data_IF_809421533004
#
_entry.id   IF_809421533004
#
_cell.length_a   1.000
_cell.length_b   1.000
_cell.length_c   1.000
_cell.angle_alpha   90.00
_cell.angle_beta   90.00
_cell.angle_gamma   90.00
#
_symmetry.space_group_name_H-M   'P 1'
#
loop_
_entity.id
_entity.type
_entity.pdbx_description
1 polymer ?
#
# COMPACT_ATOMS: atom_id res chain seq x y z
N UNK A 1 8.55 0.95 -54.75
CA UNK A 1 9.06 1.23 -53.45
C UNK A 1 7.88 0.55 -52.68
N UNK A 2 6.95 0.37 -53.09
CA UNK A 2 5.62 -0.37 -52.31
C UNK A 2 5.76 -1.48 -51.27
N UNK A 3 6.55 -2.49 -51.82
CA UNK A 3 6.69 -3.98 -51.25
C UNK A 3 7.30 -3.90 -50.30
N UNK A 4 8.42 -3.18 -49.57
CA UNK A 4 8.93 -2.83 -48.40
C UNK A 4 8.53 -2.49 -47.07
N UNK A 5 7.38 -1.49 -47.24
CA UNK A 5 6.49 -1.20 -46.22
C UNK A 5 5.62 -2.29 -45.56
N UNK A 6 5.52 -3.27 -45.69
CA UNK A 6 4.50 -4.12 -44.64
C UNK A 6 5.92 -4.96 -43.81
N UNK A 7 7.14 -5.18 -44.82
CA UNK A 7 8.00 -5.73 -43.55
C UNK A 7 8.72 -4.59 -42.72
N UNK A 8 8.71 -3.59 -43.05
CA UNK A 8 9.08 -2.08 -41.95
C UNK A 8 8.03 -2.10 -40.98
N UNK A 9 6.94 -2.18 -40.93
CA UNK A 9 5.51 -1.76 -40.17
C UNK A 9 5.58 -3.29 -39.25
N UNK A 10 6.12 -4.60 -40.00
CA UNK A 10 6.13 -5.76 -38.95
C UNK A 10 6.99 -5.87 -38.41
N UNK A 11 8.62 -5.56 -38.74
CA UNK A 11 9.68 -5.21 -37.57
C UNK A 11 9.70 -4.32 -36.66
N UNK A 12 8.26 -3.19 -37.25
CA UNK A 12 8.28 -1.87 -35.81
C UNK A 12 7.36 -3.03 -35.12
N UNK A 13 6.18 -3.70 -35.21
CA UNK A 13 5.09 -4.31 -34.13
C UNK A 13 6.19 -5.10 -33.28
N UNK A 14 7.60 -5.64 -34.29
CA UNK A 14 7.94 -6.72 -33.39
C UNK A 14 9.01 -6.08 -32.45
N UNK A 15 9.21 -4.70 -32.70
CA UNK A 15 10.37 -3.93 -31.68
C UNK A 15 9.77 -3.33 -30.62
N UNK A 16 8.40 -3.29 -30.76
CA UNK A 16 7.36 -2.44 -29.50
C UNK A 16 7.11 -3.66 -29.30
N UNK A 17 7.15 -5.15 -29.38
CA UNK A 17 7.08 -6.33 -28.50
C UNK A 17 7.87 -6.61 -27.38
N UNK A 18 9.46 -6.26 -27.74
CA UNK A 18 10.19 -6.45 -27.40
C UNK A 18 10.64 -5.74 -25.89
N UNK A 19 9.71 -4.14 -25.77
CA UNK A 19 10.07 -3.75 -25.05
C UNK A 19 9.67 -4.22 -23.14
N UNK A 20 8.60 -4.93 -23.41
CA UNK A 20 7.96 -5.45 -22.22
C UNK A 20 8.79 -6.41 -21.71
N UNK A 21 10.10 -6.99 -22.16
CA UNK A 21 11.50 -7.97 -21.03
C UNK A 21 12.14 -7.01 -20.48
N UNK A 22 12.24 -5.56 -20.93
CA UNK A 22 12.92 -5.10 -20.42
C UNK A 22 12.22 -4.10 -18.58
N UNK A 23 11.10 -4.05 -18.56
CA UNK A 23 10.13 -3.75 -17.77
C UNK A 23 9.74 -4.53 -16.30
N UNK A 24 9.98 -6.29 -17.06
CA UNK A 24 10.42 -7.18 -16.12
C UNK A 24 11.41 -7.56 -15.54
N UNK A 25 12.93 -7.07 -16.14
CA UNK A 25 13.98 -6.74 -15.57
C UNK A 25 14.44 -5.45 -14.63
N UNK A 26 13.86 -4.23 -14.74
CA UNK A 26 13.47 -3.55 -13.82
C UNK A 26 12.48 -3.78 -12.31
N UNK A 27 11.82 -4.78 -12.88
CA UNK A 27 10.30 -4.84 -11.45
C UNK A 27 11.30 -5.95 -11.17
N UNK A 28 11.69 -7.01 -10.94
CA UNK A 28 12.44 -7.93 -10.92
C UNK A 28 13.92 -7.62 -9.90
N UNK A 29 14.99 -6.24 -10.46
CA UNK A 29 15.73 -5.98 -9.61
C UNK A 29 15.06 -5.51 -8.67
N UNK A 30 14.02 -4.33 -8.92
CA UNK A 30 13.59 -3.58 -8.47
C UNK A 30 12.90 -3.92 -6.59
N UNK A 31 12.09 -4.93 -7.34
CA UNK A 31 11.47 -5.51 -6.40
C UNK A 31 12.15 -6.09 -5.30
N UNK A 32 13.54 -6.89 -5.90
CA UNK A 32 14.83 -7.67 -4.88
C UNK A 32 15.32 -6.53 -3.96
N UNK A 33 15.81 -5.52 -4.42
CA UNK A 33 16.08 -4.31 -3.64
C UNK A 33 15.31 -4.03 -2.68
N UNK A 34 14.28 -3.49 -2.90
CA UNK A 34 13.24 -3.50 -2.14
C UNK A 34 12.73 -3.93 -0.76
N UNK A 35 12.68 -5.90 -1.24
CA UNK A 35 12.57 -6.60 -0.30
C UNK A 35 14.16 -6.52 0.87
N UNK A 36 14.74 -6.17 0.21
CA UNK A 36 16.42 -6.39 0.79
C UNK A 36 16.60 -5.03 2.49
N UNK A 37 16.10 -3.86 1.68
CA UNK A 37 15.75 -2.96 2.56
C UNK A 37 14.54 -2.58 3.37
N UNK A 38 13.88 -3.48 3.15
CA UNK A 38 12.79 -3.99 4.22
C UNK A 38 13.32 -4.46 5.62
N UNK A 39 12.55 -3.92 6.92
CA UNK A 39 13.02 -4.15 7.91
C UNK A 39 11.82 -5.83 8.42
N UNK A 40 11.11 -6.16 7.64
CA UNK A 40 10.61 -7.23 7.68
C UNK A 40 11.32 -8.15 7.02
N UNK A 41 10.96 -9.46 7.74
CA UNK A 41 11.61 -11.07 6.64
C UNK A 41 11.05 -11.40 5.14
N UNK A 42 11.19 -11.32 4.15
CA UNK A 42 10.41 -12.08 3.01
C UNK A 42 9.40 -12.79 3.49
N UNK A 43 9.93 -14.20 4.38
CA UNK A 43 8.62 -14.74 4.77
C UNK A 43 7.19 -13.95 5.47
N UNK A 44 7.97 -12.95 5.89
CA UNK A 44 6.67 -12.13 6.71
C UNK A 44 5.63 -10.78 5.40
N UNK A 45 6.78 -10.80 4.64
CA UNK A 45 6.23 -10.00 3.33
C UNK A 45 5.38 -11.10 2.86
N UNK A 46 5.40 -12.38 2.43
CA UNK A 46 4.69 -13.32 1.72
C UNK A 46 2.92 -13.74 2.75
N UNK A 47 3.50 -13.42 3.86
CA UNK A 47 2.43 -13.39 5.25
C UNK A 47 1.27 -12.74 4.86
N UNK A 48 2.17 -11.25 4.77
CA UNK A 48 0.79 -10.17 4.95
C UNK A 48 0.56 -10.16 3.61
N UNK A 49 0.57 -10.06 2.39
CA UNK A 49 0.28 -10.81 1.06
C UNK A 49 -0.91 -11.38 1.29
N UNK A 50 -0.73 -12.84 1.96
CA UNK A 50 -1.70 -14.04 2.14
C UNK A 50 -3.02 -13.52 3.06
N UNK A 51 -2.56 -12.63 3.89
CA UNK A 51 -3.35 -12.02 5.17
C UNK A 51 -4.16 -11.09 4.12
N UNK A 52 -3.96 -10.05 3.43
CA UNK A 52 -4.76 -9.53 2.75
C UNK A 52 -5.13 -10.19 1.66
N UNK A 53 -4.81 -10.95 0.88
CA UNK A 53 -5.90 -11.55 -0.09
C UNK A 53 -6.90 -12.68 0.99
N UNK A 54 -6.55 -13.53 1.39
CA UNK A 54 -7.35 -14.16 2.40
C UNK A 54 -8.94 -13.04 3.23
N UNK A 55 -8.14 -12.48 3.54
CA UNK A 55 -9.07 -11.48 3.99
C UNK A 55 -10.11 -10.69 3.31
N UNK A 56 -9.70 -10.21 2.25
CA UNK A 56 -10.44 -9.88 1.05
C UNK A 56 -11.36 -10.58 0.18
N UNK A 57 -11.09 -11.63 0.47
CA UNK A 57 -11.81 -12.71 -0.29
C UNK A 57 -13.05 -13.21 0.72
N UNK A 58 -12.53 -13.26 2.01
CA UNK A 58 -13.93 -13.53 3.14
C UNK A 58 -14.86 -12.67 3.42
N UNK A 59 -14.22 -11.03 2.92
CA UNK A 59 -14.71 -10.07 2.92
C UNK A 59 -15.97 -9.48 1.83
N UNK A 60 -15.28 -9.86 0.58
CA UNK A 60 -16.48 -10.55 -0.57
C UNK A 60 -17.15 -11.37 -0.60
N UNK A 61 -17.17 -12.60 -0.24
CA UNK A 61 -17.89 -13.29 0.19
C UNK A 61 -19.10 -13.21 0.96
N UNK A 62 -18.37 -12.63 1.81
CA UNK A 62 -20.01 -11.58 2.85
C UNK A 62 -20.95 -10.84 2.69
N UNK A 63 -20.08 -9.66 2.04
CA UNK A 63 -20.43 -8.01 1.65
C UNK A 63 -20.91 -8.37 0.29
N UNK A 64 -20.13 -8.80 -0.62
CA UNK A 64 -20.35 -8.49 -2.01
C UNK A 64 -20.03 -7.10 -2.49
N UNK A 65 -20.99 -7.30 -3.40
CA UNK A 65 -21.07 -5.22 -4.00
C UNK A 65 -21.13 -4.63 -3.06
N UNK A 66 -21.85 -4.72 -1.80
CA UNK A 66 -22.65 -3.78 -1.17
C UNK A 66 -21.82 -3.37 -0.10
N UNK A 67 -19.97 -3.80 -0.40
CA UNK A 67 -18.86 -2.91 0.58
C UNK A 67 -17.75 -2.81 -0.24
N UNK A 68 -17.05 -2.12 -0.27
CA UNK A 68 -15.71 -1.38 -0.81
C UNK A 68 -14.79 -1.37 0.49
N UNK A 69 -14.07 -2.50 0.63
CA UNK A 69 -13.26 -2.73 1.65
C UNK A 69 -11.74 -2.84 1.17
N UNK A 70 -11.02 -1.97 1.40
CA UNK A 70 -9.54 -2.28 0.97
C UNK A 70 -8.27 -2.84 2.00
N UNK A 71 -8.15 -3.67 2.16
CA UNK A 71 -7.15 -4.49 3.23
C UNK A 71 -5.65 -4.00 2.67
N UNK A 72 -4.70 -3.86 4.04
CA UNK A 72 -3.35 -3.53 3.92
C UNK A 72 -2.90 -4.12 4.89
N UNK A 73 -1.89 -4.79 5.01
CA UNK A 73 -1.11 -5.79 6.19
C UNK A 73 0.33 -5.11 6.12
N UNK A 74 0.92 -5.11 7.27
CA UNK A 74 2.16 -4.61 7.38
C UNK A 74 2.48 -5.29 9.13
N UNK A 75 3.19 -6.43 8.45
CA UNK A 75 4.24 -6.90 10.29
C UNK A 75 3.00 -8.12 10.07
N UNK A 76 1.83 -8.66 9.88
CA UNK A 76 0.71 -8.99 10.29
C UNK A 76 -0.37 -7.94 11.50
N UNK A 77 -0.03 -7.10 11.07
CA UNK A 77 -1.43 -6.01 11.25
C UNK A 77 -1.27 -5.61 10.22
N UNK A 78 -2.86 -5.42 10.29
CA UNK A 78 -3.89 -5.36 9.06
C UNK A 78 -4.88 -3.81 9.86
N UNK A 79 -4.49 -2.94 8.30
CA UNK A 79 -5.57 -1.84 8.00
C UNK A 79 -6.62 -2.19 7.58
N UNK A 80 -8.03 -1.93 7.73
CA UNK A 80 -9.24 -2.08 6.90
C UNK A 80 -9.26 -0.46 6.31
N UNK A 81 -9.56 -0.25 5.30
CA UNK A 81 -9.93 1.12 4.60
C UNK A 81 -11.14 0.92 3.82
N UNK A 82 -11.91 1.88 3.37
CA UNK A 82 -13.27 1.78 2.09
C UNK A 82 -14.49 2.42 2.57
N UNK A 83 -15.12 1.90 2.16
CA UNK A 83 -16.69 1.99 2.63
C UNK A 83 -17.79 0.84 2.92
N UNK A 84 -18.39 0.82 3.96
CA UNK A 84 -19.42 0.15 3.88
C UNK A 84 -21.03 0.67 4.19
N UNK A 85 -22.38 0.00 4.40
CA UNK A 85 -23.56 0.61 3.81
C UNK A 85 -23.99 0.94 5.44
N UNK A 86 -23.69 0.26 6.16
CA UNK A 86 -23.91 0.60 7.71
C UNK A 86 -22.70 -0.09 8.98
N UNK A 87 -23.33 0.18 9.83
CA UNK A 87 -22.21 -0.42 11.37
C UNK A 87 -22.04 -1.70 11.33
N UNK A 88 -23.24 -2.43 11.26
CA UNK A 88 -23.10 -3.82 11.15
C UNK A 88 -22.37 -4.37 10.12
N UNK A 89 -22.32 -4.49 8.99
CA UNK A 89 -21.55 -4.09 7.93
C UNK A 89 -19.40 -3.98 8.27
N UNK A 90 -19.85 -2.49 9.08
CA UNK A 90 -18.08 -2.28 9.66
C UNK A 90 -17.61 -3.17 10.42
N UNK A 91 -18.69 -3.84 11.52
CA UNK A 91 -18.13 -4.56 12.72
C UNK A 91 -17.76 -6.42 12.24
N UNK A 92 -18.87 -6.15 11.24
CA UNK A 92 -18.20 -7.65 10.25
C UNK A 92 -16.66 -8.12 9.84
N UNK A 93 -17.15 -6.76 8.63
CA UNK A 93 -15.56 -6.52 8.01
C UNK A 93 -14.28 -6.72 8.96
N UNK A 94 -14.34 -6.17 10.32
CA UNK A 94 -13.32 -6.25 11.18
C UNK A 94 -13.24 -7.69 12.22
N UNK A 95 -14.51 -8.09 12.22
CA UNK A 95 -14.84 -9.94 12.80
C UNK A 95 -14.16 -10.64 11.80
N UNK A 96 -14.19 -10.58 10.29
CA UNK A 96 -13.56 -11.42 9.36
C UNK A 96 -11.97 -11.08 9.67
N UNK A 97 -11.39 -9.90 9.51
CA UNK A 97 -9.65 -9.77 9.44
C UNK A 97 -9.72 -10.39 10.64
N UNK A 98 -9.90 -10.36 12.11
CA UNK A 98 -9.45 -10.70 13.65
C UNK A 98 -9.28 -12.37 13.27
N UNK A 99 -10.47 -12.88 12.42
CA UNK A 99 -10.63 -14.21 12.13
C UNK A 99 -9.99 -15.01 11.20
N UNK A 100 -8.14 -13.95 10.28
CA UNK A 100 -7.36 -14.77 9.28
C UNK A 100 -6.41 -14.79 10.48
N UNK A 101 -6.16 -16.40 10.12
CA UNK A 101 -4.52 -16.93 10.17
C UNK A 101 -3.27 -15.89 10.42
N UNK A 102 -2.84 -15.94 11.68
CA UNK A 102 -1.63 -14.80 11.82
C UNK A 102 -1.84 -13.64 11.89
N UNK A 103 -2.61 -13.06 11.67
CA UNK A 103 -3.25 -11.68 12.58
C UNK A 103 -3.46 -11.22 13.58
N UNK A 104 -2.13 -10.15 14.22
CA UNK A 104 -1.68 -9.81 15.45
C UNK A 104 -2.82 -8.63 15.68
N UNK A 105 -3.27 -8.03 14.83
CA UNK A 105 -3.83 -6.77 15.21
C UNK A 105 -5.02 -6.04 13.91
N UNK A 106 -6.14 -5.77 14.23
CA UNK A 106 -6.79 -4.68 13.54
C UNK A 106 -7.12 -3.86 13.67
N UNK A 107 -6.39 -2.48 13.01
CA UNK A 107 -7.76 -0.92 12.58
C UNK A 107 -8.06 -0.77 11.72
N UNK A 108 -9.52 -0.48 12.27
CA UNK A 108 -10.69 -0.37 11.51
C UNK A 108 -10.53 0.95 11.20
N UNK A 109 -10.98 1.75 10.07
CA UNK A 109 -10.83 2.61 9.25
C UNK A 109 -12.13 2.71 8.25
N UNK A 110 -13.03 2.14 8.02
CA UNK A 110 -13.76 1.78 6.99
C UNK A 110 -14.82 2.69 7.37
N UNK A 111 -15.43 3.54 6.15
CA UNK A 111 -16.39 4.49 6.89
C UNK A 111 -17.62 4.25 6.73
N UNK A 112 -18.65 3.71 7.64
CA UNK A 112 -20.30 4.13 6.85
C UNK A 112 -20.74 5.16 6.50
N UNK A 113 -20.55 4.46 4.64
CA UNK A 113 -20.69 5.71 3.71
C UNK A 113 -20.97 5.02 2.53
N UNK A 114 -21.69 5.77 1.41
CA UNK A 114 -21.87 5.35 -0.15
C UNK A 114 -20.21 5.09 -0.87
N UNK A 115 -20.60 4.12 -1.56
CA UNK A 115 -18.77 4.06 -2.23
C UNK A 115 -18.74 5.09 -2.83
N UNK A 116 -17.22 5.49 -2.49
CA UNK A 116 -16.78 6.40 -3.00
C UNK A 116 -16.62 6.39 -4.30
N UNK A 117 -16.60 8.00 -4.81
CA UNK A 117 -16.55 8.32 -6.67
C UNK A 117 -15.22 8.40 -7.23
N UNK A 118 -15.58 8.05 -8.65
CA UNK A 118 -14.28 7.81 -8.74
C UNK A 118 -12.78 8.97 -8.94
N UNK A 119 -13.28 9.87 -8.61
CA UNK A 119 -12.57 11.38 -8.66
C UNK A 119 -12.36 11.22 -7.31
N UNK A 120 -12.64 10.77 -6.37
CA UNK A 120 -11.81 10.90 -4.75
C UNK A 120 -10.59 9.63 -4.53
N UNK A 121 -10.69 8.45 -5.85
CA UNK A 121 -9.84 7.53 -5.64
C UNK A 121 -8.68 7.97 -6.85
N UNK A 122 -8.90 8.51 -7.55
CA UNK A 122 -7.95 9.14 -8.44
C UNK A 122 -7.11 10.68 -7.83
N UNK A 123 -8.12 11.25 -6.65
CA UNK A 123 -7.09 11.87 -6.24
C UNK A 123 -6.46 11.82 -4.92
N UNK A 124 -6.77 10.10 -4.59
CA UNK A 124 -5.96 9.99 -3.27
C UNK A 124 -4.95 8.92 -4.29
N UNK A 125 -5.00 8.26 -5.18
CA UNK A 125 -3.42 8.20 -5.59
C UNK A 125 -2.35 9.37 -5.74
N UNK A 126 -2.62 10.49 -6.01
CA UNK A 126 -2.13 11.60 -5.90
C UNK A 126 -1.66 12.17 -4.93
N UNK A 127 -2.38 12.26 -3.83
CA UNK A 127 -1.77 12.40 -2.58
C UNK A 127 -0.66 11.28 -2.01
N UNK A 128 -1.07 9.61 -2.36
CA UNK A 128 0.09 9.21 -1.96
C UNK A 128 1.54 9.15 -2.69
N UNK A 129 1.25 9.66 -3.94
CA UNK A 129 2.62 9.92 -4.80
C UNK A 129 3.38 11.10 -3.95
N UNK A 130 2.69 12.37 -3.95
CA UNK A 130 3.13 13.37 -3.57
C UNK A 130 3.55 12.80 -1.99
N UNK A 131 2.93 12.74 -0.90
CA UNK A 131 3.60 12.18 -0.11
C UNK A 131 4.79 11.32 -0.17
N UNK A 132 4.98 10.36 -1.20
CA UNK A 132 6.08 9.30 -1.30
C UNK A 132 7.30 10.27 -2.10
N UNK A 133 6.97 11.07 -2.73
CA UNK A 133 8.15 12.06 -3.36
C UNK A 133 8.26 12.95 -2.23
N UNK A 134 7.76 13.87 -1.16
CA UNK A 134 8.24 14.48 -0.45
C UNK A 134 9.19 13.75 0.90
N UNK A 135 8.71 12.09 1.25
CA UNK A 135 9.74 10.76 1.70
C UNK A 135 11.25 11.23 1.18
N UNK A 136 10.97 10.95 -0.20
CA UNK A 136 12.22 10.79 -0.97
C UNK A 136 13.01 11.94 -0.81
N UNK A 137 12.49 13.67 -1.13
CA UNK A 137 13.49 14.56 -1.04
C UNK A 137 13.74 15.12 0.49
N UNK A 138 13.18 14.93 0.92
CA UNK A 138 13.04 15.00 2.35
C UNK A 138 14.65 14.57 3.27
N UNK A 139 15.50 13.09 2.42
CA UNK A 139 16.19 12.23 2.86
C UNK A 139 16.14 12.13 4.29
N UNK A 140 14.95 12.43 5.25
CA UNK A 140 14.80 12.61 7.07
C UNK A 140 14.33 10.86 7.31
N UNK A 141 13.96 10.18 6.19
CA UNK A 141 13.85 8.62 6.71
C UNK A 141 13.78 7.96 5.77
N UNK A 142 14.09 6.88 5.40
CA UNK A 142 13.99 5.79 4.86
C UNK A 142 12.64 5.35 4.13
N UNK A 143 12.10 6.01 2.97
CA UNK A 143 10.97 5.64 2.22
C UNK A 143 10.61 4.26 2.33
N UNK A 144 11.37 3.14 2.24
CA UNK A 144 10.70 2.04 1.91
C UNK A 144 9.84 1.66 3.76
N UNK A 145 10.77 2.45 4.86
CA UNK A 145 10.65 1.77 6.14
C UNK A 145 8.78 2.17 6.26
N UNK A 146 8.32 3.34 5.44
CA UNK A 146 7.10 3.43 5.59
C UNK A 146 6.14 3.30 4.55
N UNK A 147 5.17 2.54 4.64
CA UNK A 147 4.02 2.18 3.93
C UNK A 147 2.75 3.35 3.80
N UNK A 148 2.23 4.05 2.65
CA UNK A 148 1.59 5.30 2.17
C UNK A 148 0.57 4.66 1.86
N UNK A 149 -0.63 4.59 2.81
CA UNK A 149 -1.83 4.52 2.17
C UNK A 149 -3.01 5.77 2.12
N UNK A 150 -3.65 5.75 1.28
CA UNK A 150 -4.50 6.79 1.26
C UNK A 150 -5.64 6.66 0.76
N UNK A 151 -6.69 7.30 1.61
CA UNK A 151 -8.56 6.84 1.37
C UNK A 151 -9.39 7.62 1.68
N UNK A 152 -9.80 8.38 0.77
CA UNK A 152 -10.59 10.05 1.02
C UNK A 152 -10.09 11.06 1.39
N UNK A 153 -8.44 11.10 1.00
CA UNK A 153 -7.61 12.23 1.76
C UNK A 153 -7.56 12.21 2.75
N UNK A 154 -7.42 10.34 4.08
CA UNK A 154 -7.33 10.20 4.61
C UNK A 154 -5.79 9.52 4.66
N UNK A 155 -4.66 10.05 5.12
CA UNK A 155 -3.33 9.09 5.51
C UNK A 155 -3.26 8.15 6.06
N UNK A 156 -2.91 7.02 5.83
CA UNK A 156 -2.65 5.65 6.68
C UNK A 156 -1.32 5.88 6.61
N UNK A 157 0.03 5.89 7.50
CA UNK A 157 1.14 5.41 7.34
C UNK A 157 1.58 4.04 8.10
N UNK A 158 1.82 3.26 7.69
CA UNK A 158 1.97 1.90 8.57
C UNK A 158 3.72 1.87 8.16
N UNK A 159 4.70 0.95 9.74
CA UNK A 159 5.58 0.70 9.35
C UNK A 159 6.12 0.37 10.47
N UNK A 160 7.25 -0.15 10.76
CA UNK A 160 7.93 -0.57 11.67
C UNK A 160 8.96 0.61 11.87
N UNK A 161 8.63 1.23 12.82
CA UNK A 161 10.03 3.01 12.44
C UNK A 161 10.59 3.33 13.87
N UNK A 162 10.94 3.82 14.40
CA UNK A 162 11.22 4.88 15.43
C UNK A 162 10.83 5.87 15.68
N UNK A 163 10.67 6.24 17.24
CA UNK A 163 10.12 7.70 17.33
C UNK A 163 10.16 9.05 16.36
N UNK A 164 11.29 8.75 16.18
CA UNK A 164 11.65 9.97 15.15
C UNK A 164 11.41 9.45 13.77
N UNK A 165 11.45 8.25 13.52
CA UNK A 165 10.85 7.98 11.53
C UNK A 165 9.62 8.50 12.05
N UNK A 166 8.58 8.17 12.95
CA UNK A 166 7.26 8.83 12.98
C UNK A 166 6.93 9.50 13.07
N UNK A 167 7.57 10.51 13.53
CA UNK A 167 7.58 12.30 13.94
C UNK A 167 7.69 13.00 12.42
N UNK A 168 8.74 12.27 11.93
CA UNK A 168 9.33 12.88 10.30
C UNK A 168 8.18 12.79 9.17
N UNK A 169 8.01 11.07 9.25
CA UNK A 169 6.93 10.60 7.99
C UNK A 169 5.81 11.64 8.66
N UNK A 170 5.08 11.71 9.76
CA UNK A 170 3.72 12.40 10.32
C UNK A 170 3.49 13.54 9.65
N UNK A 171 4.92 14.44 9.73
CA UNK A 171 4.66 15.92 9.63
C UNK A 171 5.07 15.70 8.28
N UNK A 172 5.88 14.99 7.32
CA UNK A 172 5.88 15.53 5.96
C UNK A 172 4.30 15.13 5.19
N UNK A 173 3.86 13.83 5.97
CA UNK A 173 2.27 13.82 5.32
C UNK A 173 1.09 14.78 5.60
N UNK A 174 1.31 15.32 7.06
CA UNK A 174 0.09 16.09 7.07
C UNK A 174 0.48 17.10 6.34
N UNK A 175 1.65 18.05 6.49
CA UNK A 175 2.13 19.36 5.56
C UNK A 175 1.91 18.93 4.22
N UNK A 176 1.43 18.02 3.57
CA UNK A 176 1.18 17.11 1.97
C UNK A 176 0.23 18.07 1.45
N UNK A 177 -0.22 19.07 0.19
CA UNK A 177 -1.25 19.61 -0.20
C UNK A 177 -2.54 18.48 -0.47
N UNK A 178 -3.43 18.39 -0.32
CA UNK A 178 -4.49 17.28 -0.02
C UNK A 178 -4.77 16.78 1.21
N UNK A 179 -3.91 16.37 1.87
CA UNK A 179 -4.20 16.12 2.88
C UNK A 179 -5.23 16.12 4.39
N UNK A 180 -6.31 15.81 4.45
CA UNK A 180 -7.31 16.22 5.44
C UNK A 180 -6.97 15.38 6.85
N UNK A 181 -6.63 14.34 6.83
CA UNK A 181 -6.15 13.99 8.32
C UNK A 181 -4.81 13.04 8.13
N UNK A 182 -4.31 12.90 8.89
CA UNK A 182 -3.03 11.65 9.16
C UNK A 182 -3.69 10.74 10.41
N UNK A 183 -3.62 9.10 9.59
CA UNK A 183 -3.78 8.19 10.79
C UNK A 183 -2.22 7.08 11.01
N UNK A 184 -1.82 7.75 12.29
CA UNK A 184 -0.53 6.35 12.51
C UNK A 184 -0.89 5.06 12.71
N UNK A 185 -0.07 3.76 12.19
CA UNK A 185 -0.76 2.63 12.21
C UNK A 185 0.79 1.93 12.26
N UNK A 186 1.48 2.55 13.17
CA UNK A 186 2.69 2.61 13.11
C UNK A 186 2.98 0.89 14.31
N UNK A 187 4.42 0.73 14.12
CA UNK A 187 5.03 -0.43 14.87
C UNK A 187 6.07 0.16 15.29
N UNK A 188 6.43 0.74 16.59
CA UNK A 188 7.35 1.18 17.35
C UNK A 188 8.40 0.32 17.74
N UNK A 189 9.88 0.65 17.45
CA UNK A 189 11.46 0.22 17.36
C UNK A 189 12.10 0.74 18.43
N UNK A 190 12.90 0.37 18.89
CA UNK A 190 14.07 0.87 19.24
C UNK A 190 15.39 0.86 18.03
N UNK A 191 16.50 1.60 18.62
CA UNK A 191 17.84 1.38 17.89
C UNK A 191 18.63 0.14 17.83
N UNK A 192 18.45 -0.49 19.26
CA UNK A 192 18.87 -1.74 19.64
C UNK A 192 18.24 -2.57 19.02
N UNK A 193 16.89 -2.67 18.81
CA UNK A 193 15.92 -3.49 18.13
C UNK A 193 16.95 -4.07 17.05
N UNK A 194 16.70 -5.28 16.51
CA UNK A 194 17.24 -5.56 15.05
C UNK A 194 16.41 -5.03 14.13
N UNK A 195 15.44 -4.96 14.06
CA UNK A 195 14.23 -4.88 12.88
C UNK A 195 14.80 -2.87 12.60
N UNK A 196 15.43 -2.27 13.85
CA UNK A 196 15.39 -0.66 13.56
C UNK A 196 16.67 -0.65 13.80
N UNK A 197 17.71 -1.11 14.23
CA UNK A 197 19.25 -0.98 14.13
C UNK A 197 19.51 -0.08 12.82
N UNK A 198 20.71 0.47 12.58
CA UNK A 198 20.97 1.21 11.58
C UNK A 198 21.83 0.27 11.16
N UNK A 199 22.26 0.30 9.74
CA UNK A 199 23.01 -0.25 8.58
C UNK A 199 23.78 0.12 8.37
#
# INVERSE_FOLDING_TARGET
MIKRLPALLAALCAAAMLQGCLEMAVVGAGAGVMSAVDRRTTGTQIEDEGIELRTANRVSERLGDRAHVNVTSFNRSVLLTGEVPDAAAKTEVERIARGVPNVRGVTNEVQVAGVSAYSARASDSTITGKVKARFLDSNKLNPVHVKVVTETGIVYLLGMVTEKEAADATELARTTSGVRKVVKVFEYCRTTDEACRPR
#
